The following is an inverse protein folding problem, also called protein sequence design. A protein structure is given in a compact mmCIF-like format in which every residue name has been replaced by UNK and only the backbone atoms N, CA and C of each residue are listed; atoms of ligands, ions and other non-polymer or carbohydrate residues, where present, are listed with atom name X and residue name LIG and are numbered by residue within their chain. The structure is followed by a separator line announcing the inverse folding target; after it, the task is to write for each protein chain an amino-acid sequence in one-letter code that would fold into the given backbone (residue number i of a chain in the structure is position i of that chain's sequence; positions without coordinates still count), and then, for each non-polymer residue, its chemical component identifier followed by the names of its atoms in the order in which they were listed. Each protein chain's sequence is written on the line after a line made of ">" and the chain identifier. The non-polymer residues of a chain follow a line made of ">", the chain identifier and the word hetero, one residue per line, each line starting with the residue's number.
data_IF_488053285882
#
_entry.id   IF_488053285882
#
_cell.length_a   1.000
_cell.length_b   1.000
_cell.length_c   1.000
_cell.angle_alpha   90.00
_cell.angle_beta   90.00
_cell.angle_gamma   90.00
#
_symmetry.space_group_name_H-M   'P 1'
#
loop_
_entity.id
_entity.type
_entity.pdbx_description
1 polymer ?
#
# COMPACT_ATOMS: atom_id res chain seq x y z
N UNK A 1 -2.42 7.05 -5.72
CA UNK A 1 -3.01 6.02 -6.53
C UNK A 1 -2.54 4.40 -5.94
N UNK A 2 -3.05 3.45 -5.31
CA UNK A 2 -3.14 2.43 -4.87
C UNK A 2 -2.40 1.57 -6.29
N UNK A 3 -2.22 0.41 -5.67
CA UNK A 3 -0.93 -0.60 -6.59
C UNK A 3 -2.25 -1.68 -5.85
N UNK A 4 -2.52 -2.44 -7.13
CA UNK A 4 -3.45 -3.33 -6.61
C UNK A 4 -2.61 -4.35 -7.24
N UNK A 5 -2.88 -6.14 -6.95
CA UNK A 5 -2.41 -7.33 -7.73
C UNK A 5 -3.40 -8.15 -7.11
N UNK A 6 -3.43 -9.45 -8.59
CA UNK A 6 -4.55 -10.40 -8.55
C UNK A 6 -3.60 -11.71 -9.13
N UNK A 7 -4.68 -12.84 -8.65
CA UNK A 7 -4.03 -14.09 -9.75
C UNK A 7 -5.10 -14.49 -10.10
N UNK A 8 -5.44 -14.95 -11.36
CA UNK A 8 -6.64 -15.31 -12.20
C UNK A 8 -7.32 -16.82 -11.77
N UNK A 9 -8.71 -16.88 -11.70
CA UNK A 9 -8.69 -18.31 -11.28
C UNK A 9 -8.74 -19.19 -12.46
N UNK A 10 -8.86 -20.82 -12.78
CA UNK A 10 -8.63 -21.45 -13.79
C UNK A 10 -9.78 -22.04 -14.38
N UNK A 11 -10.65 -20.97 -14.18
CA UNK A 11 -12.00 -21.96 -15.01
C UNK A 11 -12.39 -21.57 -16.42
N UNK A 12 -11.33 -20.80 -17.05
CA UNK A 12 -10.73 -20.94 -18.49
C UNK A 12 -10.82 -22.10 -18.48
N UNK A 13 -9.50 -22.79 -18.50
CA UNK A 13 -8.34 -23.95 -18.36
C UNK A 13 -9.32 -25.02 -17.97
N UNK A 14 -10.54 -25.22 -17.21
CA UNK A 14 -11.26 -26.07 -16.64
C UNK A 14 -12.47 -25.93 -17.29
N UNK A 15 -12.43 -25.40 -18.32
CA UNK A 15 -13.96 -24.60 -19.80
C UNK A 15 -14.91 -24.63 -18.65
N UNK A 16 -15.00 -24.31 -17.51
CA UNK A 16 -16.15 -23.47 -16.53
C UNK A 16 -16.40 -22.39 -16.77
N UNK A 17 -16.14 -21.72 -17.82
CA UNK A 17 -16.66 -20.26 -18.14
C UNK A 17 -18.18 -20.65 -19.00
N UNK A 18 -19.11 -19.54 -18.43
CA UNK A 18 -20.90 -19.09 -18.52
C UNK A 18 -20.83 -18.97 -19.59
N UNK A 19 -21.75 -19.61 -20.68
CA UNK A 19 -21.84 -18.98 -22.13
C UNK A 19 -21.81 -17.58 -22.44
N UNK A 20 -20.94 -16.92 -23.52
CA UNK A 20 -20.75 -15.93 -23.77
C UNK A 20 -21.10 -15.38 -24.63
N UNK A 21 -20.78 -13.97 -25.36
CA UNK A 21 -21.16 -13.51 -26.37
C UNK A 21 -20.17 -13.75 -27.89
N UNK A 22 -19.32 -14.52 -27.19
CA UNK A 22 -18.36 -14.89 -28.63
C UNK A 22 -18.05 -16.54 -28.14
N UNK A 23 -17.87 -17.42 -29.00
CA UNK A 23 -17.45 -19.11 -28.75
C UNK A 23 -16.24 -19.33 -27.97
N UNK A 24 -16.27 -20.08 -27.48
CA UNK A 24 -15.25 -20.61 -26.60
C UNK A 24 -13.75 -20.93 -27.10
N UNK A 25 -13.73 -21.33 -28.57
CA UNK A 25 -12.55 -21.77 -29.24
C UNK A 25 -12.31 -20.68 -29.84
N UNK A 26 -13.05 -19.49 -30.09
CA UNK A 26 -12.52 -18.24 -30.31
C UNK A 26 -11.30 -17.02 -29.27
N UNK A 27 -11.94 -17.29 -28.01
CA UNK A 27 -11.09 -17.35 -26.53
C UNK A 27 -9.41 -17.83 -26.92
N UNK A 28 -8.56 -16.65 -25.82
CA UNK A 28 -7.22 -17.14 -25.10
C UNK A 28 -7.29 -16.39 -23.92
N UNK A 29 -6.17 -16.20 -23.78
CA UNK A 29 -5.33 -15.43 -22.57
C UNK A 29 -4.05 -14.91 -22.76
N UNK A 30 -3.95 -13.74 -23.07
CA UNK A 30 -3.00 -12.66 -23.56
C UNK A 30 -1.88 -13.00 -22.28
N UNK A 31 -0.55 -12.21 -22.91
CA UNK A 31 0.96 -12.19 -21.69
C UNK A 31 0.05 -11.55 -20.41
N UNK A 32 -0.92 -10.86 -20.70
CA UNK A 32 -0.88 -9.98 -19.20
C UNK A 32 -2.14 -11.11 -18.32
N UNK A 33 -2.42 -11.98 -19.11
CA UNK A 33 -3.48 -12.85 -18.29
C UNK A 33 -4.94 -12.26 -17.99
N UNK A 34 -5.27 -11.78 -19.40
CA UNK A 34 -6.78 -11.44 -19.65
C UNK A 34 -7.01 -12.97 -20.79
N UNK A 35 -8.65 -12.38 -20.76
CA UNK A 35 -9.41 -13.29 -21.49
C UNK A 35 -9.85 -12.54 -23.02
N UNK A 36 -9.00 -12.88 -24.20
CA UNK A 36 -9.09 -12.38 -24.91
C UNK A 36 -9.98 -12.74 -26.13
N UNK A 37 -10.34 -12.34 -27.58
CA UNK A 37 -11.12 -13.09 -28.34
C UNK A 37 -10.17 -12.57 -29.98
N UNK A 38 -10.05 -13.70 -30.36
CA UNK A 38 -9.33 -13.79 -31.33
C UNK A 38 -9.75 -13.56 -32.77
N UNK A 39 -11.51 -13.12 -32.69
CA UNK A 39 -12.58 -12.94 -33.54
C UNK A 39 -12.38 -11.37 -34.11
N UNK A 40 -12.60 -10.31 -32.07
CA UNK A 40 -12.10 -9.03 -31.94
C UNK A 40 -11.01 -8.34 -32.62
N UNK A 41 -9.89 -9.06 -32.16
CA UNK A 41 -8.66 -8.97 -32.13
C UNK A 41 -8.28 -8.56 -33.83
N UNK A 42 -8.83 -9.87 -34.85
CA UNK A 42 -8.68 -9.76 -35.94
C UNK A 42 -9.68 -8.68 -36.94
N UNK A 43 -10.81 -8.55 -36.63
CA UNK A 43 -11.42 -6.89 -36.85
C UNK A 43 -11.13 -5.52 -36.32
N UNK A 44 -10.20 -6.09 -35.74
CA UNK A 44 -9.40 -4.53 -35.47
C UNK A 44 -8.10 -4.78 -36.12
N UNK A 45 -7.62 -5.33 -36.54
CA UNK A 45 -6.87 -5.25 -37.43
C UNK A 45 -7.41 -5.27 -39.07
N UNK A 46 -8.66 -5.59 -39.34
CA UNK A 46 -8.93 -5.71 -40.49
C UNK A 46 -9.66 -3.94 -40.87
N UNK A 47 -9.89 -2.89 -40.14
CA UNK A 47 -11.44 -2.38 -40.11
C UNK A 47 -10.01 -0.49 -39.05
N UNK A 48 -11.22 0.04 -39.85
CA UNK A 48 -10.31 1.36 -38.86
C UNK A 48 -11.51 1.43 -37.72
N UNK A 49 -11.03 2.20 -36.25
CA UNK A 49 -11.49 2.15 -35.19
C UNK A 49 -12.69 2.87 -35.37
N UNK A 50 -13.17 3.77 -36.56
CA UNK A 50 -14.89 4.01 -36.62
C UNK A 50 -15.58 3.21 -37.19
N UNK A 51 -15.09 2.32 -37.93
CA UNK A 51 -15.55 1.14 -38.67
C UNK A 51 -16.24 0.14 -37.92
N UNK A 52 -15.03 -0.15 -36.99
CA UNK A 52 -14.91 -1.26 -36.16
C UNK A 52 -16.08 -1.00 -35.00
N UNK A 53 -15.94 0.35 -34.42
CA UNK A 53 -17.10 0.58 -33.11
C UNK A 53 -18.77 0.47 -33.93
N UNK A 54 -18.24 1.18 -35.00
CA UNK A 54 -19.67 1.03 -35.46
C UNK A 54 -20.52 -0.47 -35.92
N UNK A 55 -19.82 -1.55 -36.55
CA UNK A 55 -20.33 -3.03 -36.83
C UNK A 55 -20.07 -3.53 -35.73
N UNK A 56 -18.46 -3.40 -34.76
CA UNK A 56 -18.66 -4.73 -33.26
C UNK A 56 -18.67 -3.75 -31.73
N UNK A 57 -18.47 -3.05 -31.94
CA UNK A 57 -18.89 -2.05 -30.29
C UNK A 57 -19.50 -2.56 -29.77
N UNK A 58 -20.96 -2.85 -30.35
CA UNK A 58 -21.61 -3.58 -29.05
C UNK A 58 -21.13 -4.75 -28.28
N UNK A 59 -20.79 -5.91 -29.39
CA UNK A 59 -20.21 -6.98 -29.05
C UNK A 59 -19.11 -6.85 -28.16
N UNK A 60 -18.39 -6.30 -28.42
CA UNK A 60 -17.03 -6.15 -27.71
C UNK A 60 -17.45 -5.37 -26.25
N UNK A 61 -17.74 -4.07 -26.04
CA UNK A 61 -18.48 -4.11 -24.84
C UNK A 61 -19.24 -5.17 -23.90
N UNK A 62 -20.54 -5.80 -24.90
CA UNK A 62 -21.11 -7.02 -23.96
C UNK A 62 -19.93 -8.33 -23.94
N UNK A 63 -18.71 -8.34 -24.51
CA UNK A 63 -17.93 -9.15 -24.47
C UNK A 63 -16.87 -8.53 -23.33
N UNK A 64 -16.57 -7.19 -22.87
CA UNK A 64 -15.98 -6.90 -21.75
C UNK A 64 -16.40 -7.14 -20.31
N UNK A 65 -18.00 -7.06 -20.82
CA UNK A 65 -18.83 -6.56 -19.51
C UNK A 65 -19.02 -8.29 -19.14
N UNK A 66 -19.02 -9.50 -19.99
CA UNK A 66 -18.93 -10.94 -19.79
C UNK A 66 -18.01 -11.02 -19.48
N UNK A 67 -17.09 -11.08 -19.60
CA UNK A 67 -15.65 -11.45 -18.49
C UNK A 67 -15.66 -10.89 -17.36
N UNK A 68 -15.96 -10.03 -16.46
CA UNK A 68 -15.86 -9.83 -15.29
C UNK A 68 -17.01 -10.63 -14.67
N UNK A 69 -17.67 -11.50 -15.06
CA UNK A 69 -18.63 -12.45 -14.25
C UNK A 69 -18.83 -13.97 -15.04
N UNK A 70 -18.03 -13.89 -16.34
CA UNK A 70 -17.51 -15.28 -16.84
C UNK A 70 -17.64 -16.53 -16.06
N UNK A 71 -17.75 -16.73 -15.31
CA UNK A 71 -17.36 -17.41 -14.24
C UNK A 71 -18.17 -17.30 -13.12
N UNK A 72 -18.03 -18.32 -11.37
CA UNK A 72 -18.53 -17.92 -10.29
C UNK A 72 -17.68 -17.14 -9.01
N UNK A 73 -16.03 -16.71 -9.90
CA UNK A 73 -15.48 -15.80 -8.96
C UNK A 73 -15.92 -14.46 -9.29
N UNK A 74 -15.48 -13.52 -8.49
CA UNK A 74 -15.58 -12.19 -9.15
C UNK A 74 -14.55 -11.92 -9.81
N UNK A 75 -14.63 -11.36 -11.28
CA UNK A 75 -13.76 -10.11 -12.14
C UNK A 75 -12.71 -11.62 -12.28
N UNK A 76 -13.21 -12.62 -12.24
CA UNK A 76 -12.36 -14.11 -12.55
C UNK A 76 -11.33 -14.33 -11.80
N UNK A 77 -11.09 -13.93 -10.72
CA UNK A 77 -10.00 -13.82 -9.93
C UNK A 77 -10.01 -14.95 -8.36
N UNK A 78 -9.04 -16.00 -8.47
CA UNK A 78 -9.25 -16.57 -6.87
C UNK A 78 -8.91 -15.76 -5.87
N UNK A 79 -7.71 -14.78 -6.18
CA UNK A 79 -7.47 -13.76 -5.00
C UNK A 79 -6.99 -12.39 -5.48
N UNK A 80 -7.79 -11.46 -4.93
CA UNK A 80 -7.42 -10.20 -5.14
C UNK A 80 -7.01 -8.92 -3.71
N UNK A 81 -5.92 -8.32 -3.86
CA UNK A 81 -5.36 -7.61 -3.16
C UNK A 81 -5.13 -5.98 -3.32
N UNK A 82 -5.64 -5.50 -2.27
CA UNK A 82 -4.84 -3.65 -2.73
C UNK A 82 -3.53 -4.13 -1.75
N UNK A 83 -2.35 -4.01 -2.45
CA UNK A 83 -1.29 -4.46 -1.69
C UNK A 83 -0.59 -2.82 -0.92
N UNK A 84 -1.00 -1.79 -1.75
CA UNK A 84 -0.81 -0.35 -0.88
C UNK A 84 -0.26 0.77 -2.09
N UNK A 85 0.25 1.17 -1.59
CA UNK A 85 1.37 2.48 -2.28
C UNK A 85 2.58 2.29 -3.21
N UNK A 86 2.78 3.01 -3.92
CA UNK A 86 4.70 3.45 -3.93
C UNK A 86 4.59 3.64 -3.28
N UNK A 87 4.84 4.42 -2.30
CA UNK A 87 5.92 4.80 -1.19
C UNK A 87 6.27 3.41 -0.33
N UNK A 88 4.96 2.89 0.27
CA UNK A 88 4.36 2.12 1.21
C UNK A 88 5.63 0.76 0.56
N UNK A 89 5.95 0.66 -0.78
CA UNK A 89 6.41 -0.74 -1.42
C UNK A 89 8.08 -0.43 -1.84
N UNK A 90 8.32 1.19 -1.80
CA UNK A 90 9.61 1.47 -2.48
C UNK A 90 10.40 1.15 -0.29
N UNK A 91 9.49 1.35 0.62
CA UNK A 91 10.22 0.79 1.93
C UNK A 91 10.39 -0.08 1.98
N UNK A 92 9.63 -0.80 1.70
CA UNK A 92 9.60 -2.54 1.50
C UNK A 92 11.17 -2.52 1.09
N UNK A 93 10.99 -2.28 -0.20
CA UNK A 93 12.21 -2.74 -1.18
C UNK A 93 13.25 -1.81 -0.25
N UNK A 94 13.74 -0.51 0.07
CA UNK A 94 14.80 -0.39 0.96
C UNK A 94 15.35 -1.23 2.21
N UNK A 95 14.04 -1.98 2.79
CA UNK A 95 14.51 -2.93 4.18
C UNK A 95 14.82 -3.91 3.39
N UNK A 96 14.64 -4.64 2.37
CA UNK A 96 14.75 -5.38 1.51
C UNK A 96 16.40 -5.66 0.93
N UNK A 97 16.62 -4.59 0.52
CA UNK A 97 18.04 -4.13 0.24
C UNK A 97 19.28 -3.79 1.51
N UNK A 98 20.54 -4.42 1.52
CA UNK A 98 21.89 -4.28 2.18
C UNK A 98 22.02 -2.82 2.07
N UNK A 99 22.75 -2.71 2.92
CA UNK A 99 24.11 -1.71 3.21
C UNK A 99 25.15 -1.83 1.81
N UNK A 100 25.47 -3.29 1.10
CA UNK A 100 26.22 -2.98 0.04
C UNK A 100 25.42 -3.12 -1.32
N UNK A 101 24.32 -2.75 -1.35
CA UNK A 101 23.61 -2.50 -2.17
C UNK A 101 23.27 -3.65 -3.26
N UNK A 102 23.32 -4.85 -2.65
CA UNK A 102 22.96 -6.19 -3.30
C UNK A 102 21.59 -6.96 -2.63
N UNK A 103 20.86 -7.00 -3.11
CA UNK A 103 18.79 -7.71 -2.41
C UNK A 103 19.77 -9.12 -1.69
N UNK A 104 19.68 -9.03 -0.36
CA UNK A 104 19.73 -10.63 0.59
C UNK A 104 18.79 -11.60 -0.24
N UNK A 105 17.15 -10.81 -0.23
CA UNK A 105 16.08 -11.85 -1.32
C UNK A 105 16.32 -10.90 -2.41
N UNK A 106 16.71 -11.50 -3.66
CA UNK A 106 16.52 -10.58 -4.84
C UNK A 106 15.29 -11.19 -5.56
N UNK A 107 14.76 -12.08 -5.19
CA UNK A 107 12.89 -12.46 -5.74
C UNK A 107 12.22 -12.02 -5.65
N UNK A 108 11.97 -11.55 -4.16
CA UNK A 108 10.98 -11.08 -3.51
C UNK A 108 11.17 -9.48 -3.92
N UNK A 109 12.44 -8.78 -3.99
CA UNK A 109 13.12 -7.40 -4.67
C UNK A 109 12.59 -7.22 -5.85
N UNK A 110 12.91 -8.29 -6.88
CA UNK A 110 12.21 -8.18 -7.72
C UNK A 110 10.83 -8.48 -8.45
N UNK A 111 10.19 -8.91 -7.73
CA UNK A 111 8.48 -9.13 -7.63
C UNK A 111 8.11 -8.12 -7.49
N UNK A 112 8.58 -7.18 -6.80
CA UNK A 112 7.52 -5.41 -6.17
C UNK A 112 7.87 -4.62 -7.47
N UNK A 113 6.51 -4.38 -8.31
CA UNK A 113 7.04 -3.23 -9.12
C UNK A 113 7.18 -2.10 -9.03
N UNK A 114 7.95 -1.51 -10.14
CA UNK A 114 8.25 -0.37 -10.38
C UNK A 114 7.18 0.95 -10.98
N UNK A 115 5.78 0.41 -11.19
CA UNK A 115 4.92 0.80 -11.60
C UNK A 115 3.77 0.47 -12.16
N UNK A 116 2.31 0.87 -12.50
CA UNK A 116 1.14 -0.03 -12.40
C UNK A 116 1.89 -0.86 -13.78
N UNK A 117 0.79 -2.25 -13.34
CA UNK A 117 1.08 -3.06 -14.72
C UNK A 117 2.03 -3.54 -14.08
N UNK A 118 2.53 -4.97 -15.10
CA UNK A 118 3.11 -5.95 -15.21
C UNK A 118 2.91 -7.38 -14.59
N UNK A 119 3.56 -8.21 -14.73
CA UNK A 119 3.31 -9.79 -14.45
C UNK A 119 4.28 -10.45 -13.75
N UNK A 120 4.19 -11.31 -12.62
CA UNK A 120 5.43 -11.42 -12.09
C UNK A 120 4.62 -13.50 -12.65
N UNK A 121 6.01 -14.06 -12.79
CA UNK A 121 5.70 -15.59 -13.78
C UNK A 121 5.39 -16.25 -12.39
N UNK A 122 4.61 -17.28 -12.97
CA UNK A 122 4.13 -18.40 -11.25
C UNK A 122 5.65 -19.08 -11.40
N UNK A 123 6.30 -19.23 -12.16
CA UNK A 123 7.87 -20.51 -11.87
C UNK A 123 8.55 -19.97 -11.00
N UNK A 124 8.39 -18.35 -10.88
CA UNK A 124 9.29 -17.66 -9.77
C UNK A 124 8.23 -17.83 -8.34
N UNK A 125 7.04 -17.94 -8.23
CA UNK A 125 6.37 -17.75 -6.73
C UNK A 125 6.96 -18.73 -5.77
N UNK A 126 6.93 -20.02 -5.89
CA UNK A 126 7.39 -20.83 -5.21
C UNK A 126 8.94 -19.95 -4.19
N UNK A 127 9.87 -20.35 -5.20
CA UNK A 127 11.15 -19.58 -4.80
C UNK A 127 10.98 -17.99 -4.03
N UNK A 128 10.15 -17.64 -4.40
CA UNK A 128 9.83 -16.14 -3.48
C UNK A 128 8.95 -16.41 -2.82
N UNK A 129 8.45 -16.95 -1.92
CA UNK A 129 7.52 -17.41 -1.36
C UNK A 129 7.92 -17.83 -0.09
N UNK A 130 9.58 -18.90 -0.74
CA UNK A 130 10.81 -19.38 0.54
C UNK A 130 11.44 -18.16 0.78
N UNK A 131 12.13 -16.90 0.16
CA UNK A 131 12.38 -15.51 0.47
C UNK A 131 11.90 -14.70 1.26
N UNK A 132 10.51 -14.95 0.67
CA UNK A 132 9.87 -13.91 1.78
C UNK A 132 9.34 -14.43 3.34
N UNK A 133 9.46 -16.06 3.78
CA UNK A 133 9.14 -16.56 4.95
C UNK A 133 10.78 -16.39 5.72
N UNK A 134 11.77 -16.39 4.65
CA UNK A 134 12.79 -16.22 5.53
C UNK A 134 13.20 -15.24 6.02
N UNK A 135 12.83 -14.25 4.94
CA UNK A 135 12.60 -12.93 5.61
C UNK A 135 12.20 -12.02 6.83
N UNK A 136 10.80 -12.73 7.20
CA UNK A 136 10.31 -12.50 8.14
C UNK A 136 10.61 -13.37 9.13
N UNK A 137 11.41 -14.53 9.23
CA UNK A 137 11.88 -15.37 9.99
C UNK A 137 13.22 -14.66 11.08
N UNK A 138 14.04 -14.08 9.62
CA UNK A 138 15.41 -13.49 9.86
C UNK A 138 15.03 -11.71 10.70
N UNK A 139 13.62 -11.48 10.44
CA UNK A 139 13.78 -10.28 10.58
C UNK A 139 12.36 -9.61 11.67
N UNK A 140 12.37 -10.79 12.98
CA UNK A 140 11.52 -10.57 13.37
C UNK A 140 11.48 -9.74 14.43
N UNK A 141 12.47 -9.18 14.92
CA UNK A 141 12.82 -7.89 15.46
C UNK A 141 13.54 -7.02 14.69
N UNK A 142 12.93 -5.62 14.68
CA UNK A 142 13.28 -4.58 13.50
C UNK A 142 13.16 -3.17 14.48
N UNK A 143 14.91 -2.74 14.01
CA UNK A 143 14.73 -1.09 14.89
C UNK A 143 13.42 -0.45 14.37
N UNK A 144 13.29 0.85 15.36
CA UNK A 144 12.06 1.32 15.40
C UNK A 144 11.91 2.73 16.28
N UNK A 145 10.95 3.76 16.19
CA UNK A 145 10.87 4.60 17.07
C UNK A 145 8.92 4.63 17.44
N UNK A 146 8.99 4.84 19.08
CA UNK A 146 7.68 5.28 19.30
C UNK A 146 7.17 6.07 19.50
N UNK A 147 5.99 6.53 19.98
CA UNK A 147 5.39 8.04 19.89
C UNK A 147 4.79 7.42 21.65
N UNK A 148 5.24 7.68 22.57
CA UNK A 148 4.53 7.72 23.99
C UNK A 148 3.67 8.80 24.17
N UNK A 149 2.93 8.64 25.21
CA UNK A 149 2.37 9.48 26.23
C UNK A 149 2.84 9.75 27.42
N UNK A 150 3.55 10.74 28.14
CA UNK A 150 4.43 10.50 28.92
C UNK A 150 3.57 10.39 30.42
N UNK A 151 2.51 11.09 30.22
CA UNK A 151 1.33 11.13 31.33
C UNK A 151 0.89 9.46 31.60
N UNK A 152 0.82 8.52 31.34
CA UNK A 152 0.21 7.27 31.05
C UNK A 152 1.18 6.20 30.28
N UNK A 153 2.42 6.68 30.36
CA UNK A 153 3.47 6.14 29.35
C UNK A 153 2.93 4.76 28.20
N UNK A 154 1.59 5.15 27.74
CA UNK A 154 0.65 4.53 26.55
C UNK A 154 1.54 4.69 25.17
N UNK A 155 1.74 3.53 24.57
CA UNK A 155 2.11 4.06 23.17
C UNK A 155 1.46 3.99 22.07
N UNK A 156 1.35 4.96 21.66
CA UNK A 156 0.11 5.52 20.79
C UNK A 156 0.71 5.11 19.55
N UNK A 157 1.91 4.99 18.93
CA UNK A 157 2.49 4.59 17.33
C UNK A 157 3.65 4.02 17.55
N UNK A 158 3.75 3.19 16.96
CA UNK A 158 5.03 2.54 16.48
C UNK A 158 5.39 2.38 15.16
N UNK A 159 6.80 2.72 14.37
CA UNK A 159 7.01 3.19 12.97
C UNK A 159 8.65 2.61 13.03
N UNK A 160 9.09 1.77 12.22
CA UNK A 160 9.91 1.10 11.45
C UNK A 160 10.87 2.23 11.16
N UNK A 161 12.41 2.33 11.21
CA UNK A 161 13.27 2.89 11.01
C UNK A 161 13.14 3.63 9.51
N UNK A 162 12.89 2.75 9.01
CA UNK A 162 13.13 3.48 7.27
C UNK A 162 11.44 3.61 6.25
N UNK A 163 10.41 3.57 7.71
CA UNK A 163 9.30 4.22 7.44
C UNK A 163 9.20 5.59 7.53
N UNK A 164 9.89 6.54 7.03
CA UNK A 164 9.34 8.14 7.29
C UNK A 164 8.16 8.18 7.05
N UNK A 165 7.36 8.33 8.01
CA UNK A 165 5.68 8.02 7.82
C UNK A 165 5.26 9.24 8.34
N UNK A 166 4.55 9.48 7.11
CA UNK A 166 3.61 10.76 7.14
C UNK A 166 2.30 10.41 8.21
N UNK A 167 1.86 10.67 8.98
CA UNK A 167 0.59 10.26 9.92
C UNK A 167 -0.83 11.17 9.47
N UNK A 168 -0.23 12.34 8.92
CA UNK A 168 -1.51 13.06 8.04
C UNK A 168 -0.95 14.06 7.51
N UNK A 169 -1.24 14.25 6.48
CA UNK A 169 -0.91 15.45 5.37
C UNK A 169 -2.84 15.65 4.56
N UNK A 170 -2.58 17.03 4.73
CA UNK A 170 -3.56 18.06 4.23
C UNK A 170 -2.86 19.36 3.33
N UNK A 171 -3.82 19.57 2.98
CA UNK A 171 -3.54 21.03 1.73
C UNK A 171 -2.99 22.39 3.05
N UNK A 172 -2.60 21.78 4.13
CA UNK A 172 -2.02 23.05 5.17
C UNK A 172 -1.14 22.72 6.23
N UNK A 173 -1.26 21.69 6.70
CA UNK A 173 -0.17 20.75 7.75
C UNK A 173 0.10 19.06 6.94
N UNK A 174 1.09 18.87 6.88
CA UNK A 174 1.49 17.23 7.20
C UNK A 174 2.45 16.90 8.63
N UNK A 175 2.60 16.06 8.98
CA UNK A 175 3.35 15.71 10.23
C UNK A 175 3.28 14.02 10.40
N UNK A 176 4.46 13.57 11.17
CA UNK A 176 4.95 12.01 10.65
C UNK A 176 6.02 11.93 11.76
N UNK A 177 6.33 10.47 11.40
CA UNK A 177 7.80 10.17 12.19
C UNK A 177 9.06 10.55 11.02
N UNK A 178 10.32 10.99 11.32
CA UNK A 178 11.19 11.29 11.14
C UNK A 178 12.59 10.21 12.02
N UNK A 179 14.01 10.44 11.26
CA UNK A 179 14.73 9.18 12.07
C UNK A 179 14.75 9.64 13.45
N UNK A 180 14.98 9.99 14.30
CA UNK A 180 14.57 9.99 16.01
C UNK A 180 13.89 11.18 16.39
N UNK A 181 12.84 11.72 15.62
CA UNK A 181 11.75 12.93 16.08
C UNK A 181 10.89 12.70 15.02
N UNK A 182 9.62 13.61 15.54
CA UNK A 182 8.41 13.91 14.45
C UNK A 182 8.82 15.23 13.68
N UNK A 183 8.42 15.14 12.77
CA UNK A 183 8.13 16.43 12.35
C UNK A 183 6.84 17.02 11.84
N UNK A 184 6.69 18.22 11.78
CA UNK A 184 5.67 19.15 11.83
C UNK A 184 5.74 20.11 10.94
N UNK A 185 4.99 20.09 9.48
CA UNK A 185 5.37 20.77 8.33
C UNK A 185 4.04 21.49 8.29
N UNK A 186 4.03 22.63 8.41
CA UNK A 186 3.03 23.93 8.04
C UNK A 186 3.56 24.08 6.59
N UNK A 187 2.20 23.96 5.81
CA UNK A 187 2.88 24.48 4.15
C UNK A 187 2.85 25.62 3.57
N UNK A 188 1.44 26.36 4.58
CA UNK A 188 1.83 27.73 4.47
C UNK A 188 1.44 28.71 5.38
N UNK A 189 2.59 29.60 5.72
CA UNK A 189 3.69 29.81 5.26
C UNK A 189 5.00 28.25 5.30
N UNK A 190 5.66 27.89 4.67
CA UNK A 190 6.32 26.63 4.62
C UNK A 190 7.33 26.76 5.89
N UNK A 191 7.09 25.74 7.02
CA UNK A 191 7.80 25.83 8.38
C UNK A 191 8.10 24.73 8.39
N UNK A 192 9.10 23.90 8.94
CA UNK A 192 9.21 22.12 9.23
C UNK A 192 10.07 22.81 10.87
N UNK A 193 9.50 21.69 12.02
CA UNK A 193 9.93 21.53 12.64
C UNK A 193 10.11 20.08 13.15
N UNK A 194 11.23 19.78 14.02
CA UNK A 194 11.51 18.35 14.19
C UNK A 194 11.27 18.33 15.70
N UNK A 195 10.72 17.84 16.86
CA UNK A 195 10.81 17.12 17.77
C UNK A 195 10.93 15.99 18.32
N UNK A 196 11.67 15.48 18.87
CA UNK A 196 11.52 14.02 20.14
C UNK A 196 11.30 14.64 21.26
N UNK A 197 10.65 15.51 22.11
CA UNK A 197 9.99 15.79 23.04
C UNK A 197 9.02 17.32 22.61
N UNK A 198 7.26 17.17 22.96
CA UNK A 198 6.87 17.91 22.59
C UNK A 198 5.62 18.09 23.40
N UNK A 199 4.92 18.96 23.33
CA UNK A 199 3.50 19.31 24.31
C UNK A 199 2.29 19.56 23.47
N UNK A 200 1.04 18.91 23.07
CA UNK A 200 -0.31 19.01 22.88
C UNK A 200 -0.85 19.94 23.91
N UNK A 201 -1.57 20.96 24.19
CA UNK A 201 -2.46 22.26 24.32
C UNK A 201 -3.70 22.09 23.84
N UNK A 202 -4.88 22.29 25.05
CA UNK A 202 -6.45 22.58 24.11
C UNK A 202 -6.12 23.41 23.34
N UNK A 203 -6.96 24.07 22.23
CA UNK A 203 -7.02 25.35 21.67
C UNK A 203 -8.19 26.13 22.78
N UNK A 204 -7.62 27.48 22.77
CA UNK A 204 -8.46 28.10 23.29
C UNK A 204 -10.20 28.17 22.37
N UNK A 205 -10.45 28.28 21.32
CA UNK A 205 -11.71 27.95 20.73
C UNK A 205 -12.02 26.73 20.16
N UNK A 206 -12.71 26.04 21.13
CA UNK A 206 -13.82 25.19 20.28
C UNK A 206 -15.14 25.54 19.76
N UNK A 207 -14.37 26.29 18.35
CA UNK A 207 -15.72 26.18 17.40
C UNK A 207 -15.99 24.97 16.99
N UNK A 208 -16.95 24.44 17.49
CA UNK A 208 -17.91 23.69 16.88
C UNK A 208 -17.80 22.24 16.13
N UNK A 209 -16.58 22.27 15.29
CA UNK A 209 -16.64 20.66 14.54
C UNK A 209 -15.04 19.56 14.20
N UNK A 210 -14.27 20.61 14.93
CA UNK A 210 -13.04 20.13 14.82
C UNK A 210 -12.09 20.49 16.12
N UNK A 211 -11.75 19.45 17.05
CA UNK A 211 -11.54 19.60 18.01
C UNK A 211 -9.51 20.32 17.29
N UNK A 212 -9.47 21.46 17.56
CA UNK A 212 -8.29 21.59 16.68
C UNK A 212 -6.79 21.80 18.63
N UNK A 213 -6.17 21.10 17.95
CA UNK A 213 -4.87 21.04 18.50
C UNK A 213 -3.19 21.90 18.71
N UNK A 214 -2.84 22.85 19.25
CA UNK A 214 -1.83 23.27 19.58
C UNK A 214 -0.73 22.89 19.87
N UNK A 215 0.28 22.38 19.53
CA UNK A 215 2.01 21.73 19.99
C UNK A 215 2.66 22.90 20.40
N UNK A 216 3.50 22.50 21.34
CA UNK A 216 4.36 23.30 21.79
C UNK A 216 5.76 22.41 22.38
N UNK A 217 7.07 22.89 22.20
CA UNK A 217 8.07 22.47 21.93
C UNK A 217 8.47 22.98 23.40
N UNK A 218 8.24 22.24 24.68
CA UNK A 218 9.30 22.90 25.57
C UNK A 218 10.45 22.89 26.14
N UNK A 219 11.59 22.09 25.08
CA UNK A 219 12.63 21.22 25.66
C UNK A 219 14.06 22.24 24.82
N UNK A 220 13.49 22.73 23.74
CA UNK A 220 14.29 23.37 23.01
C UNK A 220 14.40 24.73 23.30
N UNK A 221 15.15 25.47 24.80
CA UNK A 221 15.29 26.80 25.56
C UNK A 221 15.54 27.84 24.12
N UNK A 222 16.04 27.69 22.90
CA UNK A 222 15.82 28.52 22.22
C UNK A 222 14.86 29.20 21.94
N UNK A 223 14.67 30.64 22.33
CA UNK A 223 13.67 31.52 22.18
C UNK A 223 12.59 31.09 21.13
N UNK A 224 12.02 29.75 20.60
CA UNK A 224 11.01 29.93 19.37
C UNK A 224 10.11 29.09 20.16
N UNK A 225 9.18 29.55 21.08
CA UNK A 225 7.78 28.66 21.22
C UNK A 225 7.73 28.43 19.88
N UNK A 226 7.48 27.19 19.15
CA UNK A 226 6.99 26.98 17.36
C UNK A 226 5.89 26.30 18.06
N UNK A 227 4.23 27.33 17.51
CA UNK A 227 2.96 26.38 17.85
C UNK A 227 2.60 26.09 16.47
N UNK A 228 1.79 25.24 16.75
CA UNK A 228 1.30 24.87 15.13
C UNK A 228 -0.18 24.30 15.60
N UNK A 229 -1.30 24.49 14.70
CA UNK A 229 -2.40 24.38 15.17
C UNK A 229 -2.64 23.03 14.23
N UNK A 230 -3.20 21.78 14.84
CA UNK A 230 -3.65 20.64 14.14
C UNK A 230 -4.97 20.32 13.70
N UNK A 231 -5.89 20.14 12.77
CA UNK A 231 -6.87 19.73 12.36
C UNK A 231 -7.62 18.86 13.54
N UNK A 232 -6.76 17.83 14.74
CA UNK A 232 -7.44 17.35 15.53
C UNK A 232 -6.11 16.48 16.39
N UNK A 233 -6.66 15.75 17.42
CA UNK A 233 -5.29 15.20 18.27
C UNK A 233 -4.53 14.18 17.91
N UNK A 234 -3.57 14.00 18.28
CA UNK A 234 -2.50 12.66 17.41
C UNK A 234 -3.48 11.29 17.56
N UNK A 235 -3.68 11.50 19.01
CA UNK A 235 -4.89 10.30 19.03
C UNK A 235 -6.05 10.75 19.75
N UNK A 236 -7.32 10.49 18.88
CA UNK A 236 -8.38 10.68 19.61
C UNK A 236 -8.91 9.82 20.70
N UNK A 237 -8.49 9.27 21.02
CA UNK A 237 -8.74 8.03 22.51
C UNK A 237 -8.38 9.03 23.71
N UNK A 238 -7.33 10.15 23.40
CA UNK A 238 -6.83 11.00 25.16
C UNK A 238 -7.83 11.85 25.40
N UNK A 239 -7.99 11.99 26.38
CA UNK A 239 -8.52 13.07 27.05
C UNK A 239 -7.92 14.70 26.08
N UNK A 240 -8.43 15.74 25.46
CA UNK A 240 -8.00 16.15 24.91
C UNK A 240 -8.30 17.72 25.34
N UNK A 241 -9.10 17.96 26.46
CA UNK A 241 -9.35 18.62 27.56
C UNK A 241 -8.13 19.40 28.26
N UNK A 242 -6.79 18.59 28.35
CA UNK A 242 -5.75 18.53 29.35
C UNK A 242 -4.84 18.85 28.16
N UNK A 243 -3.04 19.73 28.87
CA UNK A 243 -2.36 19.43 28.15
C UNK A 243 -1.59 18.10 28.11
N UNK A 244 -0.80 17.67 27.56
CA UNK A 244 -0.56 16.53 27.36
C UNK A 244 1.11 16.46 26.44
N UNK A 245 2.66 15.78 27.45
CA UNK A 245 3.57 15.58 26.61
C UNK A 245 3.57 14.10 26.17
N UNK A 246 4.30 14.52 25.24
CA UNK A 246 4.52 13.10 23.82
C UNK A 246 6.12 12.84 23.69
N UNK A 247 6.75 12.09 23.87
CA UNK A 247 8.18 11.70 23.76
C UNK A 247 8.22 10.96 22.50
N UNK A 248 9.44 10.60 21.41
CA UNK A 248 9.54 9.79 20.68
C UNK A 248 10.85 8.91 20.90
N UNK A 249 10.50 7.63 20.80
CA UNK A 249 11.55 6.91 21.75
C UNK A 249 12.07 5.52 20.63
N UNK A 250 13.34 5.29 20.64
CA UNK A 250 13.76 4.53 19.75
C UNK A 250 13.56 3.15 20.67
N UNK A 251 12.84 2.46 19.75
CA UNK A 251 12.52 0.88 20.50
C UNK A 251 12.70 -0.17 19.22
N UNK A 252 13.30 -1.27 19.65
CA UNK A 252 13.43 -2.79 19.04
C UNK A 252 11.64 -3.40 18.78
N UNK A 253 11.30 -3.18 17.47
CA UNK A 253 9.55 -3.41 17.41
C UNK A 253 9.59 -4.89 16.91
N UNK A 254 8.75 -5.69 17.22
CA UNK A 254 8.28 -6.77 16.71
C UNK A 254 7.47 -6.81 15.39
N UNK A 255 8.27 -6.67 14.16
CA UNK A 255 7.81 -6.77 12.83
C UNK A 255 6.68 -6.89 12.60
N UNK A 256 5.83 -8.26 13.55
CA UNK A 256 4.48 -8.56 12.55
C UNK A 256 3.64 -7.29 13.12
N UNK A 257 4.00 -6.36 13.82
CA UNK A 257 3.32 -5.51 14.53
C UNK A 257 3.31 -4.40 13.73
N UNK A 258 4.00 -4.13 12.48
CA UNK A 258 4.43 -2.95 11.58
C UNK A 258 3.68 -2.68 10.37
N UNK A 259 3.31 -2.40 9.36
CA UNK A 259 2.84 -1.58 8.18
C UNK A 259 3.21 -2.43 7.48
N UNK A 260 4.71 -2.79 7.43
CA UNK A 260 5.44 -3.93 6.46
C UNK A 260 4.71 -5.04 6.80
N UNK A 261 4.92 -5.74 7.74
CA UNK A 261 4.08 -7.54 7.82
C UNK A 261 2.54 -7.04 7.17
N UNK A 262 2.05 -6.41 7.69
CA UNK A 262 0.54 -6.52 6.74
C UNK A 262 0.68 -6.22 5.46
N UNK A 263 1.78 -5.56 4.47
CA UNK A 263 1.72 -5.56 2.75
C UNK A 263 2.77 -6.94 2.67
N UNK A 264 3.38 -7.36 3.48
CA UNK A 264 4.25 -8.71 2.95
C UNK A 264 2.93 -9.88 3.11
N UNK A 265 2.31 -9.87 4.34
CA UNK A 265 1.36 -10.50 4.46
C UNK A 265 0.22 -10.93 3.21
N UNK A 266 0.01 -9.77 2.44
CA UNK A 266 -1.22 -9.80 1.00
C UNK A 266 0.22 -10.35 0.22
N UNK A 267 1.31 -9.74 -0.40
CA UNK A 267 2.10 -11.00 -1.04
C UNK A 267 2.20 -12.06 -0.93
N UNK A 268 2.25 -12.48 0.51
CA UNK A 268 2.86 -13.81 0.89
C UNK A 268 1.16 -14.48 0.07
N UNK A 269 0.19 -14.39 0.15
CA UNK A 269 -1.33 -14.81 -0.18
C UNK A 269 -1.10 -14.52 -1.66
N UNK A 270 -0.97 -13.80 -2.32
CA UNK A 270 -0.82 -13.74 -3.77
C UNK A 270 0.02 -14.86 -4.32
N UNK A 271 1.58 -14.83 -4.09
CA UNK A 271 2.05 -16.00 -3.76
C UNK A 271 1.60 -17.76 -3.75
N UNK A 272 1.12 -17.61 -2.51
CA UNK A 272 0.12 -18.78 -2.60
C UNK A 272 -0.75 -19.04 -3.65
N UNK A 273 -1.52 -18.01 -3.68
CA UNK A 273 -2.78 -18.19 -4.89
C UNK A 273 -2.08 -18.49 -6.21
N UNK A 274 -1.17 -17.79 -6.57
CA UNK A 274 -0.15 -18.36 -7.69
C UNK A 274 0.20 -19.49 -8.12
N UNK A 275 1.13 -20.25 -6.78
CA UNK A 275 1.05 -21.55 -6.61
C UNK A 275 0.27 -22.69 -6.86
N UNK A 276 -1.08 -22.52 -6.00
CA UNK A 276 -2.07 -23.21 -6.30
C UNK A 276 -2.76 -23.26 -7.26
N UNK A 277 -3.25 -22.05 -8.15
CA UNK A 277 -3.26 -21.80 -9.68
C UNK A 277 -3.02 -22.41 -10.70
N UNK A 278 -1.65 -22.00 -10.51
CA UNK A 278 -0.56 -21.90 -11.34
C UNK A 278 -0.88 -21.04 -12.56
N UNK A 279 -1.02 -19.77 -11.80
CA UNK A 279 -1.41 -18.44 -12.80
C UNK A 279 -0.15 -17.21 -12.36
N UNK A 280 0.36 -16.51 -13.02
CA UNK A 280 0.64 -15.60 -12.79
C UNK A 280 0.25 -14.71 -11.41
N UNK A 281 0.70 -13.47 -11.10
CA UNK A 281 0.65 -12.47 -10.51
C UNK A 281 0.47 -11.21 -11.38
N UNK A 282 -0.75 -10.78 -11.33
CA UNK A 282 -0.57 -9.61 -12.44
C UNK A 282 -1.00 -8.01 -11.16
N UNK A 283 -0.03 -7.17 -11.92
CA UNK A 283 -0.09 -5.27 -11.22
C UNK A 283 -0.91 -4.95 -11.97
N UNK A 284 -1.91 -3.85 -10.79
CA UNK A 284 -2.45 -3.24 -11.57
C UNK A 284 -2.96 -1.87 -10.78
#
# INVERSE_FOLDING_TARGET
>A
MGLDAFVRCRCFEEGKLKPGPIPFEDLYIDEEDFICSKFLDQKHKELSSEQFEKLYGDLERDFVDWTYNACEHEDGEIYSERVGNFCGLLSIGAVLSSDEGESKYPLLNNMLPDGNGGVYPVEKAQPTLDELDRFIEEHSKIPGYQLIDEETNKVLISCAVDDGFCLYSDKYIDYGFTEDAMYFHQLKPSRIFYADHFCQIPADDFEQTHKVVVFCDELNNSASNFKMTLPGPIDSELDNSVLRSFSVQKATLDFKETGHFWRLNKIRNLLVASIETKHPICWC
#
